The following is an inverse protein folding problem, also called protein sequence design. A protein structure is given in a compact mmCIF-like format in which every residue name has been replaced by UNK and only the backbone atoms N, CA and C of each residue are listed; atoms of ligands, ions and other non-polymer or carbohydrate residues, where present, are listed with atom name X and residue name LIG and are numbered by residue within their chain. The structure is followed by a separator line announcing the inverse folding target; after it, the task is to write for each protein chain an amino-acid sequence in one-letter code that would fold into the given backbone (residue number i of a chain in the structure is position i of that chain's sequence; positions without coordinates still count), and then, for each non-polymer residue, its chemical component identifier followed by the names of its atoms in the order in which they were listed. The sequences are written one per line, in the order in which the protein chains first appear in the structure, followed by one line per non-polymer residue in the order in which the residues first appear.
data_IF_047379248133
#
_entry.id   IF_047379248133
#
_cell.length_a   1.000
_cell.length_b   1.000
_cell.length_c   1.000
_cell.angle_alpha   90.00
_cell.angle_beta   90.00
_cell.angle_gamma   90.00
#
_symmetry.space_group_name_H-M   'P 1'
#
loop_
_entity.id
_entity.type
_entity.pdbx_description
1 polymer ?
#
# COMPACT_ATOMS: atom_id res chain seq x y z
N UNK A 1 26.84 14.51 -3.14
CA UNK A 1 25.63 16.20 -2.91
C UNK A 1 24.57 16.28 -3.91
N UNK A 2 25.01 16.11 -5.05
CA UNK A 2 23.45 15.90 -6.26
C UNK A 2 22.49 15.41 -5.76
N UNK A 3 22.01 14.30 -5.26
CA UNK A 3 21.21 13.69 -4.09
C UNK A 3 20.37 14.00 -3.51
N UNK A 4 21.31 14.74 -2.59
CA UNK A 4 20.98 15.27 -0.84
C UNK A 4 19.74 16.52 -1.78
N UNK A 5 19.67 17.37 -2.88
CA UNK A 5 19.10 18.64 -3.21
C UNK A 5 18.27 17.83 -3.96
N UNK A 6 18.27 16.73 -4.36
CA UNK A 6 17.11 16.05 -5.64
C UNK A 6 15.54 15.94 -4.22
N UNK A 7 16.21 14.90 -3.49
CA UNK A 7 15.64 15.09 -2.26
C UNK A 7 14.85 15.80 -2.10
N UNK A 8 15.70 17.37 -1.31
CA UNK A 8 15.10 18.19 -1.18
C UNK A 8 14.11 18.92 -1.99
N UNK A 9 14.43 19.01 -3.29
CA UNK A 9 13.69 19.51 -3.92
C UNK A 9 12.18 18.95 -4.22
N UNK A 10 12.01 17.51 -4.14
CA UNK A 10 11.42 16.74 -4.17
C UNK A 10 10.40 16.90 -3.23
N UNK A 11 10.85 16.85 -1.82
CA UNK A 11 10.70 16.74 -0.39
C UNK A 11 9.94 18.55 -0.71
N UNK A 12 10.33 19.82 -0.82
CA UNK A 12 9.95 21.31 -0.94
C UNK A 12 8.63 21.00 -1.84
N UNK A 13 9.22 20.44 -3.20
CA UNK A 13 7.80 20.78 -4.18
C UNK A 13 6.32 19.66 -3.67
N UNK A 14 6.62 18.54 -3.01
CA UNK A 14 5.68 17.41 -2.28
C UNK A 14 4.53 18.45 -1.34
N UNK A 15 5.65 18.82 -0.64
CA UNK A 15 4.43 19.94 0.33
C UNK A 15 3.92 21.03 -0.23
N UNK A 16 4.56 21.81 -1.35
CA UNK A 16 4.03 23.05 -1.95
C UNK A 16 2.79 22.11 -2.60
N UNK A 17 2.54 21.53 -3.41
CA UNK A 17 1.83 20.69 -3.80
C UNK A 17 0.31 20.30 -2.46
N UNK A 18 0.57 19.60 -1.50
CA UNK A 18 0.00 19.03 -0.35
C UNK A 18 -0.97 20.94 0.16
N UNK A 19 0.06 21.91 0.50
CA UNK A 19 -0.80 23.10 0.90
C UNK A 19 -1.44 24.11 -0.30
N UNK A 20 -1.17 23.57 -1.50
CA UNK A 20 -1.47 24.08 -2.79
C UNK A 20 -3.31 23.49 -2.80
N UNK A 21 -3.36 22.33 -2.42
CA UNK A 21 -4.41 21.22 -2.73
C UNK A 21 -5.23 21.48 -1.55
N UNK A 22 -4.81 21.98 -0.14
CA UNK A 22 -5.67 21.85 1.31
C UNK A 22 -5.99 23.38 1.28
N UNK A 23 -5.41 24.40 0.80
CA UNK A 23 -5.55 25.72 0.57
C UNK A 23 -6.75 25.87 -0.67
N UNK A 24 -6.95 25.39 -1.45
CA UNK A 24 -7.88 25.06 -2.69
C UNK A 24 -9.59 24.50 -2.11
N UNK A 25 -9.31 23.35 -1.38
CA UNK A 25 -10.15 23.03 -0.83
C UNK A 25 -10.78 24.41 0.20
N UNK A 26 -9.85 24.62 1.18
CA UNK A 26 -10.49 25.54 1.67
C UNK A 26 -11.28 26.53 1.68
N UNK A 27 -11.04 27.36 0.13
CA UNK A 27 -11.50 28.27 -0.78
C UNK A 27 -13.15 27.93 -1.12
N UNK A 28 -13.05 26.62 -1.80
CA UNK A 28 -13.86 25.68 -2.50
C UNK A 28 -15.31 25.10 -1.77
N UNK A 29 -14.56 24.41 -0.99
CA UNK A 29 -15.66 23.32 -0.22
C UNK A 29 -16.35 24.28 1.11
N UNK A 30 -17.21 23.85 1.34
CA UNK A 30 -18.33 24.43 2.39
C UNK A 30 -17.86 23.84 3.62
N UNK A 31 -17.89 24.73 4.84
CA UNK A 31 -17.14 24.46 6.22
C UNK A 31 -17.81 23.21 6.72
N UNK A 32 -18.38 22.65 6.83
CA UNK A 32 -19.64 21.55 7.09
C UNK A 32 -18.50 20.24 6.70
N UNK A 33 -18.47 20.36 4.88
CA UNK A 33 -17.81 18.96 4.50
C UNK A 33 -16.39 19.07 4.51
N UNK A 34 -15.08 20.38 4.80
CA UNK A 34 -13.77 20.39 4.53
C UNK A 34 -13.19 19.18 5.23
N UNK A 35 -13.47 18.91 6.48
CA UNK A 35 -12.85 17.58 7.05
C UNK A 35 -12.75 16.19 6.70
N UNK A 36 -14.48 15.70 6.28
CA UNK A 36 -14.59 15.15 5.27
C UNK A 36 -13.38 14.77 4.30
N UNK A 37 -13.69 15.63 3.23
CA UNK A 37 -12.61 15.80 1.92
C UNK A 37 -11.31 15.85 2.12
N UNK A 38 -10.73 16.56 3.14
CA UNK A 38 -9.21 16.16 3.65
C UNK A 38 -9.60 15.39 4.51
N UNK A 39 -9.87 14.68 4.95
CA UNK A 39 -9.86 13.25 5.38
C UNK A 39 -9.66 12.02 4.66
N UNK A 40 -10.45 12.26 3.67
CA UNK A 40 -10.83 11.39 2.69
C UNK A 40 -9.51 11.03 1.27
N UNK A 41 -9.61 12.66 0.98
CA UNK A 41 -7.85 12.32 0.85
C UNK A 41 -6.82 12.33 1.14
N UNK A 42 -6.45 12.35 2.41
CA UNK A 42 -5.39 11.70 3.35
C UNK A 42 -5.65 10.57 3.50
N UNK A 43 -6.58 9.76 3.36
CA UNK A 43 -6.60 7.95 4.37
C UNK A 43 -6.49 7.61 2.67
N UNK A 44 -6.93 8.03 1.53
CA UNK A 44 -6.42 7.44 -0.22
C UNK A 44 -4.73 7.40 -0.25
N UNK A 45 -4.58 8.60 -0.13
CA UNK A 45 -2.73 8.83 0.01
C UNK A 45 -2.01 8.36 0.66
N UNK A 46 -2.27 7.47 2.17
CA UNK A 46 -1.65 6.91 3.15
C UNK A 46 -2.03 4.96 2.38
N UNK A 47 -2.71 4.79 1.95
CA UNK A 47 -3.03 3.81 0.68
C UNK A 47 -2.16 3.40 -0.18
N UNK A 48 -2.16 4.58 -0.77
CA UNK A 48 -1.18 4.30 -1.63
C UNK A 48 0.30 4.45 -1.51
N UNK A 49 0.79 5.20 -0.51
CA UNK A 49 2.01 5.18 0.01
C UNK A 49 2.31 3.72 0.45
N UNK A 50 1.39 3.37 1.31
CA UNK A 50 1.44 1.83 1.78
C UNK A 50 1.83 1.07 0.67
N UNK A 51 1.12 0.88 -0.30
CA UNK A 51 1.16 -0.22 -1.24
C UNK A 51 2.97 0.03 -1.96
N UNK A 52 2.88 1.44 -1.91
CA UNK A 52 4.27 2.04 -2.96
C UNK A 52 5.69 1.18 -1.57
N UNK A 53 5.53 0.82 -0.07
CA UNK A 53 6.01 0.74 0.23
C UNK A 53 6.43 -0.87 0.45
N UNK A 54 4.83 -1.67 0.69
CA UNK A 54 4.80 -3.09 0.17
C UNK A 54 5.71 -3.57 -0.67
N UNK A 55 5.72 -2.97 -2.16
CA UNK A 55 6.50 -2.89 -3.45
C UNK A 55 8.09 -3.17 -2.93
N UNK A 56 8.43 -2.44 -1.92
CA UNK A 56 9.90 -2.16 -1.88
C UNK A 56 10.54 -3.56 -1.13
N UNK A 57 9.41 -3.95 0.04
CA UNK A 57 9.86 -4.87 0.67
C UNK A 57 10.32 -6.28 0.33
N UNK A 58 11.58 -6.82 0.22
CA UNK A 58 11.79 -7.93 -0.40
C UNK A 58 11.35 -8.91 0.18
N UNK A 59 11.13 -9.28 1.75
CA UNK A 59 10.49 -10.57 1.84
C UNK A 59 8.73 -10.11 1.65
N UNK A 60 8.13 -9.34 1.15
CA UNK A 60 7.03 -9.53 1.20
C UNK A 60 6.27 -9.72 -0.68
N UNK A 61 5.83 -10.79 -1.12
CA UNK A 61 5.37 -9.98 -2.33
C UNK A 61 3.89 -9.99 -2.40
N UNK A 62 2.68 -9.27 -3.52
CA UNK A 62 1.90 -9.31 -3.81
C UNK A 62 1.43 -8.98 -4.84
N UNK A 63 -0.07 -9.72 -5.13
CA UNK A 63 -0.54 -9.48 -6.71
C UNK A 63 -1.89 -8.62 -6.35
N UNK A 64 -1.85 -7.82 -7.67
CA UNK A 64 -3.33 -6.70 -7.93
C UNK A 64 -3.92 -7.64 -9.02
N UNK A 65 -5.32 -7.82 -8.43
CA UNK A 65 -6.15 -8.18 -9.58
C UNK A 65 -7.33 -6.77 -9.93
N UNK A 66 -7.69 -6.45 -10.65
CA UNK A 66 -8.52 -5.28 -11.38
C UNK A 66 -9.48 -5.65 -12.37
N UNK A 67 -10.66 -6.02 -11.65
CA UNK A 67 -11.77 -6.32 -12.91
C UNK A 67 -12.63 -5.21 -13.15
N UNK A 68 -12.79 -4.57 -13.90
CA UNK A 68 -13.37 -3.52 -14.89
C UNK A 68 -14.66 -3.46 -15.95
N UNK A 69 -15.70 -2.64 -15.45
CA UNK A 69 -16.58 -2.77 -15.98
C UNK A 69 -16.36 -2.51 -17.64
N UNK A 70 -16.97 -2.88 -18.34
CA UNK A 70 -18.09 -3.71 -18.90
C UNK A 70 -18.09 -4.89 -18.32
N UNK A 71 -16.95 -5.61 -18.45
CA UNK A 71 -16.62 -7.19 -18.56
C UNK A 71 -16.96 -7.73 -17.32
N UNK A 72 -17.09 -7.24 -16.31
CA UNK A 72 -17.67 -7.50 -15.22
C UNK A 72 -18.95 -6.19 -14.44
N UNK A 73 -19.31 -7.42 -13.71
CA UNK A 73 -20.85 -6.60 -12.68
C UNK A 73 -20.47 -5.59 -12.44
N UNK A 74 -19.22 -5.19 -11.33
CA UNK A 74 -18.81 -4.29 -10.89
C UNK A 74 -17.28 -4.06 -10.92
N UNK A 75 -16.93 -2.87 -10.67
CA UNK A 75 -15.26 -2.76 -10.45
C UNK A 75 -14.77 -2.74 -9.50
N UNK A 76 -13.85 -3.50 -9.27
CA UNK A 76 -13.43 -4.21 -7.99
C UNK A 76 -12.16 -4.78 -8.18
N UNK A 77 -11.21 -4.14 -6.72
CA UNK A 77 -9.92 -4.25 -6.74
C UNK A 77 -9.78 -5.36 -5.72
N UNK A 78 -8.66 -6.49 -5.72
CA UNK A 78 -8.11 -7.20 -4.92
C UNK A 78 -6.16 -6.81 -4.50
N UNK A 79 -6.21 -7.29 -3.03
CA UNK A 79 -4.80 -7.35 -3.23
C UNK A 79 -4.62 -8.66 -2.59
N UNK A 80 -3.30 -9.72 -2.91
CA UNK A 80 -3.58 -10.79 -2.73
C UNK A 80 -2.16 -11.32 -2.25
N UNK A 81 -1.83 -11.61 -1.21
CA UNK A 81 -0.62 -12.35 -0.66
C UNK A 81 -0.80 -13.97 -0.79
N UNK A 82 0.35 -14.80 -1.20
CA UNK A 82 0.67 -15.95 -1.53
C UNK A 82 1.41 -16.30 -0.37
N UNK A 83 0.53 -16.92 0.92
CA UNK A 83 1.17 -17.45 2.12
C UNK A 83 2.29 -19.06 1.72
N UNK A 84 2.26 -19.52 0.55
CA UNK A 84 3.12 -20.56 0.29
C UNK A 84 4.21 -20.46 -0.88
N UNK A 85 4.23 -18.84 -0.90
CA UNK A 85 5.45 -18.50 -1.70
C UNK A 85 6.79 -18.44 -1.12
N UNK A 86 7.67 -19.24 -1.36
CA UNK A 86 9.11 -19.44 -1.02
C UNK A 86 10.26 -17.96 -1.16
N UNK A 87 9.71 -17.28 -1.95
CA UNK A 87 10.46 -15.88 -2.45
C UNK A 87 9.71 -14.85 -1.93
N UNK A 88 8.68 -15.15 -0.54
CA UNK A 88 8.31 -14.17 -0.14
C UNK A 88 8.25 -14.67 1.57
N UNK A 89 8.95 -14.79 2.03
CA UNK A 89 9.31 -15.54 3.42
C UNK A 89 7.82 -15.02 4.25
N UNK A 90 7.59 -13.64 4.56
CA UNK A 90 6.74 -13.06 5.43
C UNK A 90 5.29 -13.08 5.10
N UNK A 91 5.00 -13.58 3.71
CA UNK A 91 3.75 -13.76 3.47
C UNK A 91 2.87 -14.79 4.20
N UNK A 92 3.46 -15.34 4.93
CA UNK A 92 2.42 -16.57 5.47
C UNK A 92 2.35 -15.81 7.05
N UNK A 93 3.15 -15.00 6.94
CA UNK A 93 2.99 -14.18 8.32
C UNK A 93 1.75 -12.93 8.54
N UNK A 94 1.70 -12.80 6.73
CA UNK A 94 0.93 -11.36 6.31
C UNK A 94 -0.61 -11.85 6.07
N UNK A 95 -0.25 -13.39 5.74
CA UNK A 95 -1.70 -14.15 5.61
C UNK A 95 -2.28 -14.98 7.35
N UNK A 96 -1.80 -14.84 7.94
CA UNK A 96 -1.88 -15.36 9.38
C UNK A 96 -2.60 -13.71 10.12
N UNK A 97 -2.04 -12.77 10.32
CA UNK A 97 -2.12 -11.70 10.46
C UNK A 97 -3.08 -10.60 9.93
N UNK A 98 -3.87 -10.85 8.97
CA UNK A 98 -4.83 -10.54 8.11
C UNK A 98 -6.10 -11.52 8.15
N UNK A 99 -5.90 -12.79 8.48
CA UNK A 99 -6.89 -13.22 9.56
C UNK A 99 -7.36 -12.91 10.23
N UNK A 100 -6.38 -13.27 11.31
CA UNK A 100 -6.72 -12.68 12.84
C UNK A 100 -7.15 -10.87 12.86
N UNK A 101 -7.41 -9.89 11.78
CA UNK A 101 -7.50 -9.03 11.67
C UNK A 101 -8.79 -8.73 11.67
N UNK A 102 -9.23 -9.65 10.22
CA UNK A 102 -10.76 -9.89 10.21
C UNK A 102 -11.54 -10.24 10.75
N UNK A 103 -11.13 -11.41 11.77
CA UNK A 103 -11.52 -11.80 13.00
C UNK A 103 -12.01 -10.72 13.87
N UNK A 104 -11.11 -10.39 14.30
CA UNK A 104 -11.34 -8.82 15.24
C UNK A 104 -11.96 -7.53 15.06
N UNK A 105 -12.42 -7.70 13.65
CA UNK A 105 -12.80 -6.69 13.36
C UNK A 105 -14.49 -7.04 12.85
N UNK A 106 -14.86 -8.34 12.64
CA UNK A 106 -16.11 -8.77 12.75
C UNK A 106 -16.08 -8.93 13.97
N UNK A 107 -15.34 -9.11 15.56
CA UNK A 107 -16.12 -9.42 16.58
C UNK A 107 -16.37 -7.59 16.87
N UNK A 108 -15.24 -7.05 16.71
CA UNK A 108 -15.63 -5.45 17.11
C UNK A 108 -16.94 -5.10 16.33
N UNK A 109 -17.69 -5.41 14.91
CA UNK A 109 -18.37 -4.56 14.13
C UNK A 109 -19.54 -5.24 14.80
N UNK A 110 -19.86 -6.46 15.38
CA UNK A 110 -20.83 -7.86 16.36
C UNK A 110 -20.82 -7.07 17.52
N UNK A 111 -20.23 -6.49 18.13
CA UNK A 111 -20.35 -5.77 19.69
C UNK A 111 -20.04 -7.09 20.70
N UNK A 112 -19.23 -7.75 19.91
CA UNK A 112 -18.35 -8.70 20.58
C UNK A 112 -17.48 -8.94 21.42
N UNK A 113 -17.04 -7.13 20.65
CA UNK A 113 -15.43 -7.03 21.43
C UNK A 113 -15.95 -6.00 22.17
N UNK A 114 -15.13 -5.21 23.01
CA UNK A 114 -15.21 -3.52 23.32
C UNK A 114 -14.65 -2.59 22.52
N UNK A 115 -14.58 -1.63 22.35
CA UNK A 115 -13.41 -0.86 21.63
C UNK A 115 -12.08 -1.10 22.32
N UNK A 116 -11.88 -0.82 23.80
CA UNK A 116 -10.91 -0.59 24.44
C UNK A 116 -10.15 -2.33 24.31
N UNK A 117 -10.80 -3.05 24.40
CA UNK A 117 -9.85 -4.66 23.75
C UNK A 117 -9.80 -4.69 22.26
N UNK A 118 -10.62 -4.07 21.93
CA UNK A 118 -9.98 -3.91 20.06
C UNK A 118 -8.91 -2.97 19.77
N UNK A 119 -8.81 -1.79 20.77
CA UNK A 119 -7.72 -1.04 20.59
C UNK A 119 -6.34 -1.75 21.14
N UNK A 120 -6.73 -2.12 22.39
CA UNK A 120 -5.52 -3.21 22.95
C UNK A 120 -5.21 -4.58 22.29
N UNK A 121 -5.59 -4.84 21.35
CA UNK A 121 -5.10 -5.90 20.68
C UNK A 121 -4.15 -5.51 19.08
N UNK A 122 -4.80 -4.14 18.77
CA UNK A 122 -3.85 -3.87 17.96
C UNK A 122 -2.54 -2.98 18.36
N UNK A 123 -2.42 -2.23 19.56
CA UNK A 123 -1.26 -2.35 20.43
C UNK A 123 -0.58 -3.49 20.22
N UNK A 124 -1.02 -4.69 20.98
CA UNK A 124 -0.07 -5.84 21.32
C UNK A 124 -0.08 -6.24 19.50
N UNK A 125 -0.67 -6.20 18.44
CA UNK A 125 -0.05 -6.68 17.62
C UNK A 125 0.81 -6.28 16.76
N UNK A 126 1.04 -4.65 16.83
CA UNK A 126 1.65 -3.75 16.08
C UNK A 126 3.23 -4.07 17.01
N UNK A 127 3.23 -4.19 18.72
CA UNK A 127 4.12 -4.39 19.22
C UNK A 127 5.18 -6.11 19.13
N UNK A 128 3.91 -6.65 18.42
CA UNK A 128 5.00 -8.41 17.62
C UNK A 128 5.45 -8.34 16.94
N UNK A 129 5.02 -7.21 15.79
CA UNK A 129 5.73 -7.40 14.93
C UNK A 129 6.47 -6.27 14.41
N UNK A 130 6.78 -5.05 14.99
CA UNK A 130 7.56 -4.66 15.37
C UNK A 130 8.75 -4.90 15.07
N UNK A 131 9.29 -6.14 15.64
CA UNK A 131 10.43 -6.65 16.11
C UNK A 131 11.10 -7.18 15.04
N UNK A 132 10.23 -7.64 13.62
CA UNK A 132 10.66 -8.22 12.51
C UNK A 132 11.13 -7.31 11.63
N UNK A 133 12.54 -7.49 10.95
CA UNK A 133 13.28 -6.41 10.28
C UNK A 133 13.05 -6.97 8.85
N UNK A 134 12.52 -6.49 8.07
CA UNK A 134 11.49 -5.95 6.86
C UNK A 134 13.18 -5.35 5.85
N UNK A 135 13.40 -6.37 4.96
CA UNK A 135 14.55 -6.04 4.14
C UNK A 135 14.00 -4.89 2.58
N UNK A 136 14.57 -4.18 2.43
CA UNK A 136 13.91 -3.53 1.25
C UNK A 136 14.88 -4.43 0.24
N UNK A 137 14.14 -4.20 -0.79
CA UNK A 137 14.36 -4.55 -2.20
C UNK A 137 15.28 -3.57 -2.69
N UNK A 138 16.78 -4.62 -3.20
CA UNK A 138 17.39 -3.93 -4.19
C UNK A 138 16.94 -3.21 -5.31
N UNK A 139 16.87 -1.75 -5.68
CA UNK A 139 16.44 -1.58 -7.14
C UNK A 139 17.09 -1.56 -8.03
N UNK A 140 17.81 -2.38 -8.58
CA UNK A 140 18.66 -2.55 -10.05
C UNK A 140 18.19 -1.67 -10.59
N UNK A 141 19.10 -0.55 -11.14
CA UNK A 141 19.29 0.10 -12.26
C UNK A 141 19.39 0.29 -13.46
N UNK A 142 18.26 -0.23 -14.02
CA UNK A 142 18.24 -1.11 -15.64
C UNK A 142 18.32 0.17 -16.43
N UNK A 143 19.37 0.01 -17.83
CA UNK A 143 19.51 1.01 -18.67
C UNK A 143 17.46 0.75 -19.54
N UNK A 144 17.61 1.79 -20.06
CA UNK A 144 16.05 1.94 -21.18
C UNK A 144 16.19 0.48 -21.89
N UNK A 145 17.42 0.44 -22.78
CA UNK A 145 17.31 -1.06 -23.69
C UNK A 145 17.36 -2.22 -22.81
N UNK A 146 18.35 -2.59 -21.73
CA UNK A 146 18.10 -3.63 -20.74
C UNK A 146 16.89 -3.82 -20.21
N UNK A 147 15.89 -2.63 -19.91
CA UNK A 147 14.59 -3.24 -19.71
C UNK A 147 14.12 -3.60 -21.09
N UNK A 148 13.96 -3.06 -22.15
CA UNK A 148 13.19 -3.49 -22.78
C UNK A 148 13.35 -4.71 -23.07
N UNK A 149 14.69 -5.52 -23.28
CA UNK A 149 15.17 -6.67 -23.75
C UNK A 149 14.30 -7.66 -22.23
N UNK A 150 14.82 -7.47 -21.04
CA UNK A 150 13.67 -8.21 -19.87
C UNK A 150 12.85 -8.51 -20.13
N UNK A 151 11.98 -6.92 -20.63
CA UNK A 151 10.35 -7.05 -20.62
C UNK A 151 10.37 -8.37 -21.99
N UNK A 152 10.64 -8.12 -23.03
CA UNK A 152 10.29 -9.01 -24.12
C UNK A 152 10.95 -9.87 -23.85
N UNK A 153 11.97 -10.59 -23.15
CA UNK A 153 12.19 -12.13 -22.63
C UNK A 153 10.67 -12.61 -22.16
N UNK A 154 10.57 -11.76 -21.10
CA UNK A 154 9.34 -12.17 -19.96
C UNK A 154 8.23 -12.73 -20.91
N UNK A 155 7.55 -11.54 -21.82
CA UNK A 155 6.78 -11.57 -22.96
C UNK A 155 6.96 -13.11 -24.01
N UNK A 156 7.92 -13.40 -24.41
CA UNK A 156 8.52 -14.50 -25.09
C UNK A 156 7.91 -15.98 -24.00
N UNK A 157 8.61 -15.87 -23.16
CA UNK A 157 8.34 -16.70 -22.03
C UNK A 157 6.56 -17.09 -21.36
N UNK A 158 6.14 -16.17 -21.84
CA UNK A 158 4.77 -16.06 -21.15
C UNK A 158 3.39 -16.51 -21.86
N UNK A 159 3.94 -15.89 -23.46
CA UNK A 159 3.33 -16.14 -24.38
C UNK A 159 3.85 -17.22 -25.39
N UNK A 160 5.15 -17.82 -25.55
CA UNK A 160 5.56 -19.12 -26.53
C UNK A 160 5.34 -18.53 -27.68
N UNK A 161 6.58 -17.30 -27.98
CA UNK A 161 6.91 -17.00 -29.00
C UNK A 161 7.80 -17.28 -29.40
#
# INVERSE_FOLDING_TARGET
MAFCILKFIAGCTSVAINIKTITTIQIFVQDDFRGQVIGTLTAVSYVMQFLFYLDQLKELGFSIDVKRPPNHDGWECSVTFNGKDTTASENADMCLFLEEFNEKREEYASYALTAQAYQNWKDKALAYYANTTLLEKEVEELTEDERIKRRNTLLDEQFGF
#
